data_IF_557433339051
#
_entry.id   IF_557433339051
#
_cell.length_a   1.000
_cell.length_b   1.000
_cell.length_c   1.000
_cell.angle_alpha   90.00
_cell.angle_beta   90.00
_cell.angle_gamma   90.00
#
_symmetry.space_group_name_H-M   'P 1'
#
loop_
_entity.id
_entity.type
_entity.pdbx_description
1 polymer ?
#
# COMPACT_ATOMS: atom_id res chain seq x y z
N UNK A 1 70.96 10.90 18.18
CA UNK A 1 69.82 11.53 16.54
C UNK A 1 69.73 10.54 16.45
N UNK A 2 68.28 10.14 16.14
CA UNK A 2 67.10 9.31 15.40
C UNK A 2 66.07 9.23 15.73
N UNK A 3 65.45 10.80 14.94
CA UNK A 3 64.34 10.74 14.77
C UNK A 3 63.55 9.67 14.13
N UNK A 4 62.18 9.13 14.80
CA UNK A 4 61.32 8.72 14.02
C UNK A 4 59.97 9.61 13.78
N UNK A 5 59.54 9.87 12.71
CA UNK A 5 59.03 10.10 12.06
C UNK A 5 57.43 9.09 12.59
N UNK A 6 56.34 9.71 13.35
CA UNK A 6 55.17 8.99 13.17
C UNK A 6 54.35 10.23 11.86
N UNK A 7 54.20 9.20 11.19
CA UNK A 7 53.12 8.83 10.15
C UNK A 7 51.91 8.63 10.49
N UNK A 8 51.38 10.04 11.08
CA UNK A 8 49.56 9.67 10.86
C UNK A 8 49.00 9.58 9.49
N UNK A 9 48.14 9.18 9.38
CA UNK A 9 47.22 8.36 8.68
C UNK A 9 46.05 9.06 8.74
N UNK A 10 45.92 9.91 8.27
CA UNK A 10 44.38 10.52 7.88
C UNK A 10 43.62 9.88 7.08
N UNK A 11 42.54 9.05 7.62
CA UNK A 11 41.83 8.13 6.99
C UNK A 11 40.85 9.20 6.37
N UNK A 12 40.80 9.41 5.15
CA UNK A 12 39.60 10.28 4.72
C UNK A 12 38.17 9.59 4.45
N UNK A 13 37.18 9.26 5.66
CA UNK A 13 35.96 8.68 5.26
C UNK A 13 35.61 9.53 4.37
N UNK A 14 35.54 8.87 3.07
CA UNK A 14 34.53 9.00 1.95
C UNK A 14 32.99 8.83 2.40
N UNK A 15 32.40 9.79 2.70
CA UNK A 15 30.68 9.61 2.78
C UNK A 15 30.68 9.13 1.22
N UNK A 16 29.87 7.38 1.27
CA UNK A 16 29.33 7.17 0.23
C UNK A 16 28.48 7.90 0.11
N UNK A 17 27.79 9.16 -0.96
CA UNK A 17 27.12 8.76 -1.03
C UNK A 17 26.40 7.72 -2.10
N UNK A 18 25.73 6.74 -1.56
CA UNK A 18 25.10 5.83 -2.86
C UNK A 18 24.37 6.67 -3.36
N UNK A 19 24.65 6.80 -4.65
CA UNK A 19 23.39 7.33 -5.90
C UNK A 19 22.80 6.16 -6.08
N UNK A 20 21.78 6.40 -5.91
CA UNK A 20 20.68 5.09 -6.44
C UNK A 20 20.36 5.13 -7.66
N UNK A 21 21.21 4.36 -8.25
CA UNK A 21 20.72 4.15 -9.57
C UNK A 21 19.48 3.99 -10.37
N UNK A 22 18.53 3.45 -9.62
CA UNK A 22 16.91 3.27 -9.60
C UNK A 22 16.01 4.56 -9.59
N UNK A 23 16.83 5.78 -9.36
CA UNK A 23 15.91 6.48 -9.04
C UNK A 23 15.69 7.53 -9.93
N UNK A 24 14.38 6.98 -10.41
CA UNK A 24 13.72 7.74 -11.63
C UNK A 24 13.52 9.04 -12.03
N UNK A 25 13.24 9.63 -12.69
CA UNK A 25 13.26 11.21 -12.73
C UNK A 25 12.23 11.66 -12.68
N UNK A 26 11.59 12.50 -11.56
CA UNK A 26 10.70 13.14 -10.87
C UNK A 26 10.58 14.67 -10.62
N UNK A 27 9.58 15.46 -11.06
CA UNK A 27 9.26 16.71 -10.26
C UNK A 27 9.19 16.68 -8.77
N UNK A 28 8.61 15.37 -8.44
CA UNK A 28 8.50 15.79 -6.46
C UNK A 28 10.01 15.12 -5.85
N UNK A 29 9.95 16.34 -5.33
CA UNK A 29 10.76 15.53 -3.56
C UNK A 29 10.12 15.55 -2.44
N UNK A 30 10.82 14.58 -2.25
CA UNK A 30 9.98 14.41 -0.35
C UNK A 30 11.15 14.02 0.55
N UNK A 31 10.95 14.86 1.55
CA UNK A 31 11.81 14.88 2.60
C UNK A 31 10.78 14.97 4.07
N UNK A 32 11.37 13.85 4.98
CA UNK A 32 11.00 13.15 5.87
C UNK A 32 11.71 13.54 7.03
N UNK A 33 11.53 14.48 8.25
CA UNK A 33 11.93 15.07 9.43
C UNK A 33 11.06 14.08 11.00
N UNK A 34 11.86 13.69 11.43
CA UNK A 34 11.00 13.38 13.13
C UNK A 34 10.58 14.54 13.51
N UNK A 35 9.18 14.62 14.49
CA UNK A 35 8.79 15.55 14.70
C UNK A 35 8.25 14.78 16.49
N UNK A 36 8.70 14.78 17.04
CA UNK A 36 8.29 13.88 18.63
C UNK A 36 9.84 12.33 18.51
N UNK A 37 8.61 11.48 18.98
CA UNK A 37 9.54 10.36 19.20
C UNK A 37 8.85 9.45 18.18
N UNK A 38 7.81 9.10 17.63
CA UNK A 38 7.21 8.19 16.50
C UNK A 38 6.34 9.26 15.69
N UNK A 39 5.92 10.58 15.49
CA UNK A 39 5.39 11.18 14.61
C UNK A 39 6.56 11.88 13.60
N UNK A 40 6.69 11.90 12.45
CA UNK A 40 6.84 12.10 11.31
C UNK A 40 6.29 12.83 10.31
N UNK A 41 6.93 14.17 9.97
CA UNK A 41 6.61 14.92 9.01
C UNK A 41 7.26 14.95 7.65
N UNK A 42 6.28 14.76 6.69
CA UNK A 42 6.41 14.48 5.23
C UNK A 42 6.71 16.07 4.44
N UNK A 43 7.20 16.67 3.58
CA UNK A 43 7.46 17.74 2.92
C UNK A 43 7.64 17.25 1.51
N UNK A 44 6.57 17.40 1.23
CA UNK A 44 6.39 17.18 -0.31
C UNK A 44 6.76 18.45 -1.22
N UNK A 45 7.64 18.29 -2.30
CA UNK A 45 7.54 19.62 -2.91
C UNK A 45 7.78 19.13 -4.58
N UNK A 46 6.77 19.98 -5.16
CA UNK A 46 6.88 20.04 -6.98
C UNK A 46 8.15 20.51 -7.45
N UNK A 47 8.95 20.47 -7.72
CA UNK A 47 10.50 20.84 -8.59
C UNK A 47 9.73 20.92 -9.59
N UNK A 48 9.19 20.56 -10.71
CA UNK A 48 8.42 20.88 -11.63
C UNK A 48 7.90 22.05 -12.01
N UNK A 49 7.83 22.11 -13.05
CA UNK A 49 7.15 23.27 -14.26
C UNK A 49 5.98 23.71 -14.35
N UNK A 50 5.14 22.41 -13.57
CA UNK A 50 3.52 22.84 -13.82
C UNK A 50 3.23 22.08 -12.58
N UNK A 51 1.94 22.32 -11.94
CA UNK A 51 1.16 22.08 -10.71
C UNK A 51 0.53 20.67 -11.13
N UNK A 52 0.96 20.18 -10.19
CA UNK A 52 0.06 18.44 -10.10
C UNK A 52 -1.04 18.40 -9.24
N UNK A 53 -2.18 17.72 -9.54
CA UNK A 53 -3.13 16.96 -9.01
C UNK A 53 -2.89 15.64 -8.43
N UNK A 54 -2.60 15.42 -7.28
CA UNK A 54 -2.33 14.19 -6.43
C UNK A 54 -3.43 13.54 -5.69
N UNK A 55 -3.61 12.33 -6.03
CA UNK A 55 -4.64 11.17 -5.37
C UNK A 55 -4.16 11.07 -3.76
N UNK A 56 -5.28 11.62 -3.06
CA UNK A 56 -4.34 11.26 -1.73
C UNK A 56 -4.96 9.98 -1.02
N UNK A 57 -5.48 8.98 -1.65
CA UNK A 57 -5.71 7.73 -0.88
C UNK A 57 -4.64 6.97 -0.86
N UNK A 58 -4.33 5.91 0.30
CA UNK A 58 -3.15 5.30 0.67
C UNK A 58 -1.69 5.99 -0.15
N UNK A 59 -1.54 7.19 0.16
CA UNK A 59 -0.55 8.16 -0.01
C UNK A 59 -0.01 8.74 1.34
N UNK A 60 1.19 9.50 1.22
CA UNK A 60 1.50 10.12 1.91
C UNK A 60 0.84 11.17 2.38
N UNK A 61 -0.10 11.52 1.55
CA UNK A 61 -1.64 12.49 2.34
C UNK A 61 -2.54 12.10 3.08
N UNK A 62 -2.98 10.47 2.86
CA UNK A 62 -3.69 9.89 3.66
C UNK A 62 -3.30 10.08 4.96
N UNK A 63 -4.69 10.32 5.54
CA UNK A 63 -4.70 10.63 7.34
C UNK A 63 -5.26 9.41 7.59
N UNK A 64 -5.31 8.20 7.19
CA UNK A 64 -5.73 6.84 7.48
C UNK A 64 -4.61 6.17 7.74
N UNK A 65 -4.46 5.50 8.95
CA UNK A 65 -2.85 4.65 8.95
C UNK A 65 -2.65 3.58 7.99
N UNK A 66 -2.26 4.36 6.75
CA UNK A 66 -2.10 3.13 5.29
C UNK A 66 -0.70 3.26 5.44
N UNK A 67 0.46 2.44 4.92
CA UNK A 67 1.78 2.59 5.03
C UNK A 67 2.59 3.63 4.17
N UNK A 68 2.92 4.77 4.73
CA UNK A 68 3.57 6.06 4.30
C UNK A 68 5.03 5.76 4.61
N UNK A 69 5.28 5.03 5.36
CA UNK A 69 7.01 4.78 4.87
C UNK A 69 7.58 3.43 5.42
N UNK A 70 8.60 2.85 5.05
CA UNK A 70 9.39 2.06 5.31
C UNK A 70 10.04 1.85 6.83
N UNK A 71 9.85 1.24 7.68
CA UNK A 71 10.59 1.63 9.25
C UNK A 71 11.48 0.00 9.13
N UNK A 72 12.76 0.26 9.68
CA UNK A 72 13.62 -0.89 8.86
C UNK A 72 14.59 -0.77 10.80
N UNK A 73 14.92 -1.93 11.48
CA UNK A 73 15.71 -2.05 12.56
C UNK A 73 16.55 -3.01 12.36
N UNK A 74 17.63 -2.88 12.76
CA UNK A 74 18.99 -3.72 12.03
C UNK A 74 18.89 -4.10 11.05
N UNK A 75 18.77 -3.50 10.36
CA UNK A 75 18.81 -3.78 8.58
C UNK A 75 17.29 -4.78 8.33
N UNK A 76 16.40 -4.65 9.02
CA UNK A 76 15.62 -5.50 9.15
C UNK A 76 14.34 -4.93 8.53
N UNK A 77 12.91 -5.14 7.48
CA UNK A 77 12.18 -3.96 7.64
C UNK A 77 10.88 -4.74 8.47
N UNK A 78 10.46 -3.82 9.12
CA UNK A 78 9.52 -3.87 10.43
C UNK A 78 8.23 -4.43 9.59
N UNK A 79 7.26 -5.30 10.24
CA UNK A 79 6.06 -5.29 9.62
C UNK A 79 4.86 -4.47 9.94
N UNK A 80 4.68 -3.83 8.44
CA UNK A 80 3.42 -3.22 8.85
C UNK A 80 2.09 -3.48 9.29
N UNK A 81 1.61 -2.93 9.99
CA UNK A 81 0.41 -3.08 10.93
C UNK A 81 -0.67 -2.87 10.95
N UNK A 82 -0.62 -1.59 10.10
CA UNK A 82 -1.76 -0.83 9.74
C UNK A 82 -3.00 -1.17 8.97
N UNK A 83 -3.88 -0.63 8.10
CA UNK A 83 -4.59 -0.80 7.19
C UNK A 83 -4.19 -1.02 5.76
N UNK A 84 -4.47 -1.89 4.57
CA UNK A 84 -4.40 -1.92 3.08
C UNK A 84 -5.83 -1.38 2.64
N UNK A 85 -5.95 -0.54 1.78
CA UNK A 85 -7.07 -0.08 0.97
C UNK A 85 -7.38 -0.35 -0.47
N UNK A 86 -8.96 -0.72 -0.54
CA UNK A 86 -8.73 -0.76 -2.10
C UNK A 86 -9.73 0.98 -2.40
N UNK A 87 -9.13 1.40 -2.60
CA UNK A 87 -9.84 2.91 -3.13
C UNK A 87 -10.52 3.02 -4.53
N UNK A 88 -11.46 3.13 -5.07
CA UNK A 88 -12.75 3.62 -5.80
C UNK A 88 -11.88 3.86 -6.86
N UNK A 89 -11.56 4.34 -8.40
CA UNK A 89 -11.21 4.24 -9.39
C UNK A 89 -11.01 5.37 -10.96
N UNK A 90 -12.79 5.27 -10.19
CA UNK A 90 -13.81 6.31 -11.31
C UNK A 90 -14.61 6.98 -10.69
N UNK A 91 -15.36 8.27 -11.42
CA UNK A 91 -16.48 8.57 -10.77
C UNK A 91 -15.91 9.38 -9.88
N UNK A 92 -14.51 9.88 -9.75
CA UNK A 92 -14.24 10.11 -8.27
C UNK A 92 -14.18 11.76 -8.25
N UNK A 93 -14.12 12.21 -7.07
CA UNK A 93 -14.83 13.61 -6.27
C UNK A 93 -13.54 14.39 -6.03
N UNK A 94 -13.47 15.54 -6.38
CA UNK A 94 -12.60 16.57 -6.14
C UNK A 94 -11.61 16.28 -4.68
N UNK A 95 -12.47 16.17 -3.69
CA UNK A 95 -11.87 16.02 -2.22
C UNK A 95 -10.62 15.25 -2.23
N UNK A 96 -11.10 13.87 -3.05
CA UNK A 96 -9.76 13.22 -3.13
C UNK A 96 -8.70 13.21 -3.75
N UNK A 97 -8.52 14.50 -4.48
CA UNK A 97 -7.57 15.09 -4.81
C UNK A 97 -6.53 16.33 -3.83
N UNK A 98 -4.99 16.57 -3.93
CA UNK A 98 -4.48 17.82 -3.48
C UNK A 98 -3.77 18.03 -4.38
N UNK A 99 -4.41 19.37 -4.80
CA UNK A 99 -3.45 20.14 -5.87
C UNK A 99 -2.15 20.92 -5.21
N UNK A 100 -0.59 20.47 -5.98
CA UNK A 100 0.31 21.23 -5.38
C UNK A 100 1.17 22.34 -6.67
N UNK A 101 1.10 23.47 -6.63
CA UNK A 101 1.68 24.37 -7.71
C UNK A 101 2.98 23.80 -7.94
N UNK A 102 3.28 24.51 -8.67
CA UNK A 102 5.16 24.44 -9.37
C UNK A 102 5.78 25.47 -8.54
N UNK A 103 6.70 24.73 -7.55
CA UNK A 103 7.45 25.33 -6.93
C UNK A 103 6.71 25.36 -5.07
N UNK A 104 5.19 24.95 -5.73
CA UNK A 104 5.07 24.37 -3.45
C UNK A 104 5.80 23.42 -3.48
N UNK A 105 5.44 23.51 -1.76
CA UNK A 105 5.60 22.56 -1.04
C UNK A 105 4.30 22.19 0.09
N UNK A 106 4.13 21.37 0.35
CA UNK A 106 3.15 20.83 0.90
C UNK A 106 3.50 20.03 1.79
N UNK A 107 3.01 20.07 3.07
CA UNK A 107 3.39 18.84 4.41
C UNK A 107 2.08 17.93 5.32
N UNK A 108 2.43 16.92 5.17
CA UNK A 108 1.91 15.65 6.03
C UNK A 108 1.96 15.17 7.42
N UNK A 109 1.84 14.95 7.80
CA UNK A 109 1.97 14.21 9.58
C UNK A 109 1.32 13.24 9.96
N UNK A 110 2.23 12.17 10.45
CA UNK A 110 1.61 10.87 10.52
C UNK A 110 2.58 10.42 11.79
N UNK A 111 2.07 9.41 12.86
CA UNK A 111 2.96 8.68 13.84
C UNK A 111 3.29 7.58 13.26
N UNK A 112 4.19 7.24 13.16
CA UNK A 112 4.65 5.56 12.82
C UNK A 112 4.34 4.60 13.69
N UNK A 113 4.12 4.77 14.88
CA UNK A 113 4.11 3.85 15.70
C UNK A 113 2.73 3.38 15.86
N UNK A 114 1.85 4.10 14.83
CA UNK A 114 0.40 3.68 15.02
C UNK A 114 0.49 2.43 14.05
N UNK A 115 1.11 2.29 12.64
CA UNK A 115 0.96 1.16 11.93
C UNK A 115 2.54 0.52 12.00
N UNK A 116 3.51 0.57 12.96
CA UNK A 116 4.62 -0.63 13.46
C UNK A 116 4.98 -0.34 14.71
N UNK A 117 5.22 -2.18 15.19
CA UNK A 117 5.26 -2.30 16.54
C UNK A 117 6.70 -1.37 16.93
N UNK A 118 6.93 -0.23 17.34
CA UNK A 118 8.16 -0.02 17.95
C UNK A 118 8.22 -0.03 19.48
N UNK A 119 7.88 -1.24 20.48
CA UNK A 119 7.58 -0.85 21.54
C UNK A 119 8.95 -1.30 22.41
N UNK A 120 9.73 -1.84 21.17
CA UNK A 120 11.28 -2.71 21.63
C UNK A 120 12.02 -1.52 21.75
N UNK A 121 11.27 -0.12 21.47
CA UNK A 121 12.57 1.09 21.46
C UNK A 121 13.92 0.89 20.72
N UNK A 122 14.63 2.02 20.61
CA UNK A 122 16.06 1.95 19.96
C UNK A 122 16.22 2.22 18.52
N UNK A 123 17.17 2.47 18.02
CA UNK A 123 17.54 2.69 17.13
C UNK A 123 16.83 2.19 15.69
N UNK A 124 16.06 3.16 15.05
CA UNK A 124 15.29 2.77 13.53
C UNK A 124 16.15 3.65 12.66
N UNK A 125 15.84 3.01 11.45
CA UNK A 125 15.83 3.88 10.28
C UNK A 125 14.44 4.40 8.94
N UNK A 126 14.16 5.19 8.63
CA UNK A 126 12.77 5.41 7.84
C UNK A 126 13.02 6.28 6.48
N UNK A 127 12.45 5.17 5.62
CA UNK A 127 12.76 6.11 3.92
C UNK A 127 11.00 5.76 3.56
N UNK A 128 10.81 6.47 2.48
CA UNK A 128 9.79 6.65 1.65
C UNK A 128 10.16 6.59 0.67
N UNK A 129 9.31 5.34 -0.24
CA UNK A 129 9.04 5.30 -1.75
C UNK A 129 8.06 4.74 -2.54
N UNK A 130 7.45 4.99 -3.30
CA UNK A 130 6.02 5.10 -4.16
C UNK A 130 6.37 5.77 -5.16
N UNK A 131 4.32 5.92 -5.44
CA UNK A 131 4.21 6.53 -6.47
C UNK A 131 2.88 7.43 -6.13
N UNK A 132 2.50 9.00 -6.34
CA UNK A 132 1.65 9.12 -6.51
C UNK A 132 0.50 9.27 -7.78
N UNK A 133 -0.68 8.57 -8.00
CA UNK A 133 -2.14 8.75 -9.01
C UNK A 133 -1.55 9.75 -9.06
N UNK A 134 -2.17 10.68 -10.63
CA UNK A 134 -2.24 12.18 -10.72
C UNK A 134 -3.79 12.15 -11.50
N UNK A 135 -4.46 13.26 -11.50
CA UNK A 135 -5.29 13.61 -12.33
C UNK A 135 -4.35 15.20 -12.77
N UNK A 136 -5.79 15.47 -14.19
CA UNK A 136 -5.19 16.76 -15.15
C UNK A 136 -5.90 17.52 -14.19
N UNK A 137 -5.72 19.00 -14.03
CA UNK A 137 -5.73 20.26 -13.18
C UNK A 137 -7.17 20.04 -13.54
N UNK A 138 -7.94 20.33 -14.71
CA UNK A 138 -9.32 20.46 -14.34
C UNK A 138 -9.99 19.07 -14.92
N UNK A 139 -10.38 17.85 -14.38
CA UNK A 139 -10.71 16.75 -14.56
C UNK A 139 -9.91 15.90 -12.78
N UNK A 140 -10.96 15.16 -13.00
CA UNK A 140 -10.78 14.15 -11.48
C UNK A 140 -10.70 12.29 -11.76
N UNK A 141 -10.19 11.97 -13.60
CA UNK A 141 -9.97 11.21 -13.87
C UNK A 141 -8.42 11.15 -13.49
N UNK A 142 -8.01 9.47 -12.79
CA UNK A 142 -6.66 9.25 -12.76
C UNK A 142 -5.72 9.31 -13.96
N UNK A 143 -5.11 10.29 -14.72
CA UNK A 143 -4.32 10.50 -15.97
C UNK A 143 -3.04 9.54 -15.95
N UNK A 144 -2.15 9.20 -14.32
CA UNK A 144 -0.86 8.44 -14.53
C UNK A 144 -0.49 8.71 -12.90
N UNK A 145 0.44 8.21 -12.86
CA UNK A 145 1.69 8.20 -11.70
C UNK A 145 2.93 9.16 -11.75
N UNK A 146 3.23 9.30 -10.71
CA UNK A 146 4.56 10.32 -10.70
C UNK A 146 4.84 9.50 -9.42
N UNK A 147 6.42 9.34 -9.91
CA UNK A 147 7.43 8.81 -8.43
C UNK A 147 7.85 9.36 -7.45
N UNK A 148 8.13 9.06 -6.61
CA UNK A 148 9.17 9.67 -5.43
C UNK A 148 10.29 8.79 -4.70
N UNK A 149 10.69 9.27 -4.06
CA UNK A 149 11.82 9.15 -3.12
C UNK A 149 12.09 9.96 -1.79
N UNK A 150 12.11 9.44 -0.60
CA UNK A 150 12.34 10.21 0.31
C UNK A 150 14.38 10.08 0.41
N UNK A 151 14.11 11.40 1.29
CA UNK A 151 15.86 10.81 2.42
C UNK A 151 15.30 9.80 2.77
N UNK A 152 16.50 9.11 3.38
CA UNK A 152 16.91 8.03 4.80
C UNK A 152 17.27 9.23 5.74
N UNK A 153 15.87 8.65 6.81
CA UNK A 153 16.18 9.26 8.29
C UNK A 153 17.13 7.74 9.02
N UNK A 154 18.27 8.00 9.33
CA UNK A 154 19.15 7.03 9.77
C UNK A 154 19.26 6.85 10.91
N UNK A 155 19.14 5.86 11.84
CA UNK A 155 19.32 5.67 13.48
C UNK A 155 19.16 6.96 13.97
N UNK A 156 17.38 6.78 13.88
CA UNK A 156 16.38 7.46 14.83
C UNK A 156 16.35 6.48 15.62
N UNK A 157 16.27 7.08 17.13
CA UNK A 157 16.10 6.33 18.71
C UNK A 157 14.96 7.18 18.83
N UNK A 158 13.98 5.66 19.13
CA UNK A 158 12.86 5.38 19.46
C UNK A 158 12.20 4.96 21.11
N UNK A 159 11.92 6.14 21.60
CA UNK A 159 11.47 5.44 23.10
C UNK A 159 10.01 4.18 23.06
N UNK A 160 10.70 3.08 23.59
CA UNK A 160 9.85 2.34 23.12
C UNK A 160 8.84 2.14 23.89
N UNK A 161 8.98 2.48 25.05
CA UNK A 161 7.48 2.79 26.18
C UNK A 161 6.76 4.03 25.85
N UNK A 162 6.92 5.43 25.18
CA UNK A 162 6.43 6.13 24.64
C UNK A 162 5.61 5.59 23.18
N UNK A 163 6.40 4.96 22.61
CA UNK A 163 5.91 4.29 20.98
C UNK A 163 4.42 3.63 21.82
N UNK A 164 4.95 2.39 22.21
CA UNK A 164 3.94 1.39 23.11
C UNK A 164 2.77 2.11 23.80
N UNK A 165 3.04 3.09 24.08
CA UNK A 165 2.27 4.18 24.18
C UNK A 165 0.67 5.15 23.43
N UNK A 166 1.36 5.15 22.69
CA UNK A 166 0.99 5.86 21.07
C UNK A 166 0.59 5.08 19.90
N UNK A 167 0.57 3.76 20.31
CA UNK A 167 -0.15 2.49 19.92
C UNK A 167 -0.76 2.15 20.39
N UNK A 168 -0.87 1.93 21.82
CA UNK A 168 -2.24 1.53 22.65
C UNK A 168 -3.50 2.30 22.37
N UNK A 169 -2.95 4.00 22.50
CA UNK A 169 -4.13 5.32 22.50
C UNK A 169 -4.89 5.24 20.81
N UNK A 170 -3.95 4.86 19.94
CA UNK A 170 -4.64 4.26 18.57
C UNK A 170 -5.45 3.35 18.44
N UNK A 171 -4.83 2.36 18.74
CA UNK A 171 -5.89 0.94 19.17
C UNK A 171 -6.85 0.35 20.45
N UNK A 172 -7.10 1.69 20.83
CA UNK A 172 -8.33 1.64 22.25
C UNK A 172 -9.13 1.98 21.56
N UNK A 173 -8.93 2.63 20.26
CA UNK A 173 -10.07 3.35 19.31
C UNK A 173 -10.94 1.78 18.45
N UNK A 174 -10.35 0.68 18.66
CA UNK A 174 -10.80 -0.68 17.97
C UNK A 174 -11.85 -1.04 18.49
N UNK A 175 -12.93 -1.16 18.01
CA UNK A 175 -13.79 -1.54 18.22
C UNK A 175 -14.62 -3.13 17.45
N UNK A 176 -12.98 -4.61 18.35
CA UNK A 176 -12.82 -5.06 17.68
C UNK A 176 -14.35 -5.91 17.11
N UNK A 177 -14.32 -6.29 16.33
CA UNK A 177 -15.23 -7.48 16.13
C UNK A 177 -14.78 -8.78 15.15
N UNK A 178 -15.55 -10.23 15.05
CA UNK A 178 -15.25 -11.51 14.33
C UNK A 178 -16.36 -11.51 13.22
N UNK A 179 -16.61 -12.07 12.32
CA UNK A 179 -17.23 -12.08 11.19
C UNK A 179 -18.56 -11.41 11.63
N UNK A 180 -19.15 -10.72 11.34
CA UNK A 180 -20.37 -10.70 12.63
C UNK A 180 -21.95 -10.44 12.16
N UNK A 181 -23.17 -10.65 12.92
CA UNK A 181 -24.40 -10.76 12.66
C UNK A 181 -24.61 -9.05 12.01
N UNK A 182 -23.92 -8.20 11.35
CA UNK A 182 -23.95 -7.18 10.65
C UNK A 182 -23.95 -7.40 8.79
N UNK A 183 -23.45 -8.56 8.33
CA UNK A 183 -23.78 -9.06 7.38
C UNK A 183 -25.18 -9.77 6.79
N UNK A 184 -25.96 -9.07 6.34
CA UNK A 184 -27.89 -9.50 6.62
C UNK A 184 -27.88 -8.97 5.36
N UNK A 185 -29.57 -9.55 4.71
CA UNK A 185 -29.58 -9.09 3.85
C UNK A 185 -29.45 -9.07 2.71
N UNK A 186 -29.26 -8.04 1.87
CA UNK A 186 -28.80 -8.02 0.35
C UNK A 186 -27.10 -8.39 0.35
N UNK A 187 -26.45 -7.35 1.77
CA UNK A 187 -25.08 -7.36 1.51
C UNK A 187 -24.66 -8.88 1.89
N UNK A 188 -25.35 -9.89 2.72
CA UNK A 188 -25.09 -10.83 2.91
C UNK A 188 -24.90 -11.55 1.21
N UNK A 189 -25.62 -11.54 0.62
CA UNK A 189 -26.18 -11.96 -1.15
C UNK A 189 -24.74 -11.94 -1.77
N UNK A 190 -24.55 -10.12 -1.55
CA UNK A 190 -23.50 -9.78 -2.54
C UNK A 190 -22.21 -10.12 -2.13
N UNK A 191 -22.06 -10.35 -0.85
CA UNK A 191 -20.62 -11.01 -0.37
C UNK A 191 -20.66 -12.33 -0.75
N UNK A 192 -21.21 -13.61 -0.75
CA UNK A 192 -21.81 -14.88 -0.92
C UNK A 192 -21.38 -14.77 -3.01
N UNK A 193 -21.81 -13.97 -3.45
CA UNK A 193 -21.89 -13.93 -5.32
C UNK A 193 -20.72 -13.41 -5.24
N UNK A 194 -19.60 -12.55 -4.75
CA UNK A 194 -18.42 -11.93 -4.59
C UNK A 194 -17.19 -12.68 -4.43
N UNK A 195 -17.52 -13.71 -3.19
CA UNK A 195 -16.38 -14.78 -3.06
C UNK A 195 -16.62 -16.04 -3.92
N UNK A 196 -17.76 -16.13 -4.61
CA UNK A 196 -17.78 -17.41 -5.39
C UNK A 196 -17.11 -17.06 -6.59
N UNK A 197 -17.57 -15.48 -7.09
CA UNK A 197 -16.92 -15.33 -8.54
C UNK A 197 -15.39 -14.63 -8.12
N UNK A 198 -14.98 -14.64 -7.08
CA UNK A 198 -13.63 -14.45 -6.82
C UNK A 198 -12.47 -15.77 -7.03
N UNK A 199 -13.66 -16.67 -6.38
CA UNK A 199 -12.67 -18.29 -5.67
C UNK A 199 -12.39 -18.76 -7.79
N UNK A 200 -13.21 -17.98 -8.58
CA UNK A 200 -13.38 -19.04 -10.20
C UNK A 200 -12.17 -17.70 -10.46
N UNK A 201 -12.38 -16.68 -10.66
CA UNK A 201 -11.60 -16.03 -11.35
C UNK A 201 -9.85 -15.78 -11.13
N UNK A 202 -9.99 -16.48 -9.66
CA UNK A 202 -8.72 -16.73 -9.02
C UNK A 202 -8.12 -18.21 -9.31
N UNK A 203 -8.84 -19.46 -9.69
CA UNK A 203 -8.87 -20.71 -10.35
C UNK A 203 -8.54 -20.41 -11.77
N UNK A 204 -9.10 -19.54 -12.69
CA UNK A 204 -8.84 -19.15 -14.06
C UNK A 204 -7.41 -18.62 -14.16
N UNK A 205 -7.23 -17.41 -13.05
CA UNK A 205 -5.85 -16.63 -13.52
C UNK A 205 -4.67 -17.14 -12.70
N UNK A 206 -4.68 -18.76 -11.86
CA UNK A 206 -3.71 -19.68 -11.52
C UNK A 206 -3.46 -20.09 -12.84
N UNK A 207 -4.53 -20.86 -13.56
CA UNK A 207 -4.17 -21.41 -14.79
C UNK A 207 -3.18 -20.25 -15.68
N UNK A 208 -3.89 -19.62 -16.27
CA UNK A 208 -2.99 -18.11 -16.94
C UNK A 208 -1.98 -18.33 -16.59
N UNK A 209 -1.65 -17.57 -15.16
CA UNK A 209 -0.54 -16.94 -14.79
C UNK A 209 0.45 -18.81 -15.12
N UNK A 210 0.51 -20.25 -14.76
CA UNK A 210 0.90 -21.24 -15.26
C UNK A 210 1.44 -21.47 -16.77
N UNK A 211 0.26 -21.01 -17.63
CA UNK A 211 0.50 -22.03 -18.86
C UNK A 211 0.39 -21.13 -20.12
N UNK A 212 -0.54 -19.81 -19.31
CA UNK A 212 -1.04 -18.77 -20.22
C UNK A 212 0.12 -17.58 -21.27
N UNK A 213 -0.29 -16.96 -22.04
CA UNK A 213 0.31 -16.41 -23.10
C UNK A 213 1.31 -15.62 -22.33
N UNK A 214 2.86 -15.25 -22.52
CA UNK A 214 3.64 -14.59 -21.94
C UNK A 214 3.64 -13.14 -22.46
N UNK A 215 3.21 -12.65 -23.05
CA UNK A 215 2.70 -11.03 -23.20
C UNK A 215 2.07 -11.01 -22.36
N UNK A 216 0.41 -11.22 -22.18
CA UNK A 216 -0.05 -11.05 -21.20
C UNK A 216 0.59 -11.06 -19.66
N UNK A 217 1.19 -11.97 -19.42
CA UNK A 217 1.34 -12.09 -17.77
C UNK A 217 2.42 -10.69 -17.98
N UNK A 218 3.58 -10.57 -18.86
CA UNK A 218 4.25 -9.59 -18.80
C UNK A 218 3.67 -7.99 -18.87
N UNK A 219 2.24 -8.24 -19.17
CA UNK A 219 1.59 -6.69 -19.36
C UNK A 219 1.41 -6.31 -17.81
N UNK A 220 1.14 -7.35 -17.17
CA UNK A 220 0.99 -6.82 -15.46
C UNK A 220 2.30 -7.31 -14.72
N UNK A 221 3.24 -8.40 -15.15
CA UNK A 221 4.19 -8.95 -13.53
C UNK A 221 5.39 -8.34 -14.28
N UNK A 222 5.50 -7.35 -15.79
CA UNK A 222 6.51 -7.32 -16.30
C UNK A 222 7.84 -8.25 -16.53
N UNK A 223 7.71 -9.67 -16.12
CA UNK A 223 8.26 -10.50 -16.31
C UNK A 223 7.53 -12.00 -16.34
N UNK A 224 7.83 -13.01 -17.55
CA UNK A 224 7.20 -14.16 -18.01
C UNK A 224 7.75 -15.79 -17.02
N UNK A 225 9.08 -15.02 -16.40
CA UNK A 225 9.80 -16.52 -15.74
C UNK A 225 9.33 -17.32 -15.08
N UNK A 226 9.37 -18.66 -15.58
CA UNK A 226 8.90 -19.76 -14.39
C UNK A 226 9.23 -19.36 -13.05
N UNK A 227 10.01 -18.83 -12.28
CA UNK A 227 9.51 -18.53 -11.39
C UNK A 227 8.49 -17.48 -10.47
N UNK A 228 8.63 -16.45 -11.52
CA UNK A 228 7.38 -15.55 -11.43
C UNK A 228 6.09 -16.01 -11.66
N UNK A 229 5.84 -16.64 -12.37
CA UNK A 229 4.74 -17.35 -13.04
C UNK A 229 4.54 -18.38 -11.71
N UNK A 230 5.35 -19.68 -11.08
CA UNK A 230 5.18 -20.15 -9.98
C UNK A 230 4.22 -19.76 -9.17
N UNK A 231 5.22 -18.51 -8.40
CA UNK A 231 4.68 -17.91 -7.51
C UNK A 231 3.39 -16.84 -7.56
N UNK A 232 3.00 -16.27 -8.87
CA UNK A 232 1.63 -15.69 -9.20
C UNK A 232 0.70 -16.83 -9.03
N UNK A 233 0.71 -18.06 -9.91
CA UNK A 233 0.13 -19.23 -9.72
C UNK A 233 -0.17 -19.50 -8.29
N UNK A 234 0.52 -19.76 -7.59
CA UNK A 234 0.52 -20.25 -5.84
C UNK A 234 0.13 -19.05 -5.43
N UNK A 235 -0.04 -18.03 -5.30
CA UNK A 235 -0.63 -17.04 -4.65
C UNK A 235 -2.72 -17.19 -5.30
N UNK A 236 -2.79 -17.20 -6.40
CA UNK A 236 -4.06 -17.25 -6.78
C UNK A 236 -4.54 -18.42 -6.76
N UNK A 237 -3.81 -19.87 -6.44
CA UNK A 237 -4.42 -20.80 -5.78
C UNK A 237 -4.83 -20.82 -4.75
N UNK A 238 -4.12 -19.87 -3.07
CA UNK A 238 -4.41 -19.39 -2.12
C UNK A 238 -5.66 -18.54 -2.04
N UNK A 239 -5.73 -17.95 -2.74
CA UNK A 239 -6.76 -16.48 -3.03
C UNK A 239 -8.18 -17.36 -3.12
N UNK A 240 -7.96 -18.39 -4.23
CA UNK A 240 -9.32 -19.42 -4.57
C UNK A 240 -9.64 -20.38 -3.65
N UNK A 241 -9.08 -20.59 -2.61
CA UNK A 241 -9.51 -21.17 -1.28
C UNK A 241 -9.46 -20.79 -0.71
N UNK A 242 -9.09 -19.47 -0.36
CA UNK A 242 -9.92 -18.21 1.13
C UNK A 242 -10.98 -17.70 0.05
N UNK A 243 -11.38 -17.31 -0.91
CA UNK A 243 -12.61 -17.08 -1.56
C UNK A 243 -13.61 -18.29 -1.78
N UNK A 244 -13.20 -19.64 -1.89
CA UNK A 244 -13.78 -20.74 -2.02
C UNK A 244 -14.90 -21.20 -0.47
N UNK A 245 -14.71 -20.83 0.77
CA UNK A 245 -15.92 -20.42 1.95
C UNK A 245 -16.20 -19.43 2.54
N UNK A 246 -17.57 -19.30 2.59
CA UNK A 246 -17.72 -18.50 3.66
C UNK A 246 -17.92 -18.83 5.24
N UNK A 247 -17.86 -19.34 5.83
CA UNK A 247 -17.49 -20.32 6.57
C UNK A 247 -16.44 -21.04 7.61
N UNK A 248 -15.05 -20.87 6.65
CA UNK A 248 -13.94 -21.23 7.17
C UNK A 248 -12.91 -20.52 6.25
N UNK A 249 -11.77 -20.29 6.91
CA UNK A 249 -11.02 -19.69 6.35
C UNK A 249 -9.88 -18.82 7.27
N UNK A 250 -9.15 -17.89 6.51
CA UNK A 250 -8.35 -17.72 7.85
C UNK A 250 -8.83 -15.95 7.97
N UNK A 251 -9.75 -15.25 6.96
CA UNK A 251 -10.13 -14.10 7.06
C UNK A 251 -11.14 -14.02 8.17
N UNK A 252 -11.32 -12.80 8.70
CA UNK A 252 -12.61 -12.41 8.92
C UNK A 252 -13.11 -11.48 8.23
N UNK A 253 -14.84 -11.62 7.49
CA UNK A 253 -15.17 -10.02 6.68
C UNK A 253 -16.23 -10.06 7.39
N UNK A 254 -16.39 -8.46 7.26
CA UNK A 254 -17.57 -7.39 7.71
C UNK A 254 -17.87 -6.97 6.47
N UNK A 255 -19.20 -6.16 6.63
CA UNK A 255 -20.03 -5.39 6.35
C UNK A 255 -20.22 -4.33 6.73
N UNK A 256 -19.87 -3.86 7.84
CA UNK A 256 -19.77 -2.57 8.88
C UNK A 256 -18.05 -2.04 8.91
N UNK A 257 -18.21 -0.94 8.32
CA UNK A 257 -16.63 -0.28 9.27
C UNK A 257 -16.55 -0.41 10.89
N UNK A 258 -15.56 -1.43 11.03
CA UNK A 258 -14.80 -1.69 12.05
C UNK A 258 -14.20 -0.65 12.68
N UNK A 259 -12.85 -0.34 11.86
CA UNK A 259 -12.04 0.72 11.92
C UNK A 259 -12.01 2.10 11.71
N UNK A 260 -13.17 2.47 10.87
CA UNK A 260 -13.53 3.75 11.08
C UNK A 260 -12.70 4.48 9.62
N UNK A 261 -12.14 3.08 8.72
CA UNK A 261 -11.59 4.03 7.42
C UNK A 261 -12.04 4.18 6.50
N UNK A 262 -13.48 4.06 6.46
CA UNK A 262 -14.44 3.67 5.34
C UNK A 262 -14.33 5.41 4.78
N UNK A 263 -14.14 5.86 3.71
CA UNK A 263 -14.33 7.03 3.27
C UNK A 263 -15.46 7.09 2.17
N UNK A 264 -15.03 8.69 1.31
CA UNK A 264 -15.76 8.80 0.33
C UNK A 264 -15.68 8.17 -1.26
N UNK A 265 -14.40 7.50 -1.26
CA UNK A 265 -13.68 6.89 -2.14
C UNK A 265 -12.70 5.73 -1.82
N UNK A 266 -12.96 4.73 -0.41
CA UNK A 266 -12.80 3.68 -0.26
C UNK A 266 -13.54 2.23 -0.56
N UNK A 267 -13.45 1.62 -0.96
CA UNK A 267 -14.40 0.31 -1.41
C UNK A 267 -14.03 -0.71 -0.53
N UNK A 268 -12.92 -1.14 0.01
CA UNK A 268 -12.74 -2.06 0.82
C UNK A 268 -11.16 -1.65 2.04
N UNK A 269 -11.37 -2.40 2.62
CA UNK A 269 -10.12 -2.27 3.38
C UNK A 269 -9.57 -3.74 4.28
N UNK A 270 -8.31 -3.82 4.27
CA UNK A 270 -7.87 -4.81 5.20
C UNK A 270 -6.86 -5.13 6.18
N UNK A 271 -6.78 -5.66 7.48
CA UNK A 271 -6.27 -5.18 8.60
C UNK A 271 -4.93 -6.49 8.39
N UNK A 272 -4.13 -6.60 7.82
CA UNK A 272 -3.23 -7.96 7.51
C UNK A 272 -3.08 -8.66 8.81
N UNK A 273 -2.17 -7.77 9.83
CA UNK A 273 -2.28 -7.96 10.86
C UNK A 273 -2.94 -9.02 11.74
N UNK A 274 -4.51 -8.80 11.93
CA UNK A 274 -5.26 -9.25 12.39
C UNK A 274 -6.45 -10.14 11.28
N UNK A 275 -5.93 -10.02 10.52
CA UNK A 275 -6.42 -11.38 9.45
C UNK A 275 -7.80 -10.52 8.90
N UNK A 276 -8.19 -9.71 8.80
CA UNK A 276 -10.00 -9.10 8.42
C UNK A 276 -9.83 -8.14 7.45
N UNK A 277 -11.01 -8.54 6.86
CA UNK A 277 -10.99 -7.50 5.91
C UNK A 277 -12.57 -7.24 6.17
N UNK A 278 -12.79 -5.43 5.12
CA UNK A 278 -13.99 -4.68 5.94
C UNK A 278 -14.29 -4.37 4.12
N UNK A 279 -15.59 -4.41 3.94
CA UNK A 279 -16.21 -3.98 2.56
C UNK A 279 -17.32 -2.86 3.23
N UNK A 280 -16.46 -1.41 2.66
CA UNK A 280 -16.89 -0.39 3.10
C UNK A 280 -18.63 0.11 2.26
N UNK A 281 -19.33 1.20 2.64
CA UNK A 281 -20.58 0.91 2.06
C UNK A 281 -20.63 1.43 0.39
N UNK A 282 -19.46 2.19 0.03
CA UNK A 282 -18.93 2.34 -1.08
C UNK A 282 -19.52 0.88 -2.00
N UNK A 283 -18.55 -0.45 -1.56
CA UNK A 283 -18.50 -1.39 -2.47
C UNK A 283 -19.76 -1.78 -2.58
N UNK A 284 -20.91 -1.49 -2.09
CA UNK A 284 -22.27 -1.93 -2.55
C UNK A 284 -23.13 -1.34 -3.34
N UNK A 285 -22.85 0.18 -2.72
CA UNK A 285 -23.58 0.69 -3.83
C UNK A 285 -22.54 1.73 -4.89
N UNK A 286 -21.29 1.44 -5.13
CA UNK A 286 -21.04 1.92 -6.44
C UNK A 286 -20.14 0.47 -7.41
N UNK A 287 -20.21 -0.82 -6.72
CA UNK A 287 -19.57 -1.98 -7.76
C UNK A 287 -20.53 -2.45 -8.16
N UNK A 288 -20.99 -2.77 -9.64
CA UNK A 288 -20.94 -4.49 -10.01
C UNK A 288 -20.98 -5.07 -9.48
N UNK A 289 -21.56 -6.86 -9.10
CA UNK A 289 -20.91 -7.58 -8.94
C UNK A 289 -20.08 -8.21 -9.85
N UNK A 290 -19.79 -8.16 -10.86
CA UNK A 290 -18.85 -8.47 -11.82
C UNK A 290 -19.25 -7.71 -13.23
N UNK A 291 -17.88 -6.83 -13.80
CA UNK A 291 -18.05 -6.20 -14.37
C UNK A 291 -17.61 -7.02 -16.18
N UNK A 292 -17.93 -6.45 -16.72
CA UNK A 292 -17.70 -7.40 -18.36
C UNK A 292 -16.75 -5.79 -19.46
N UNK A 293 -16.16 -4.88 -18.46
CA UNK A 293 -15.38 -4.25 -19.45
C UNK A 293 -14.09 -4.10 -17.97
N UNK A 294 -13.10 -4.06 -19.83
CA UNK A 294 -11.65 -4.80 -19.18
C UNK A 294 -11.52 -3.57 -18.07
N UNK A 295 -10.41 -3.80 -16.83
CA UNK A 295 -9.91 -3.06 -15.80
C UNK A 295 -11.02 -2.06 -14.86
N UNK A 296 -12.28 -2.13 -15.14
CA UNK A 296 -13.22 -1.78 -13.89
C UNK A 296 -13.50 -2.86 -13.02
N UNK A 297 -13.54 -1.66 -11.72
CA UNK A 297 -13.57 -2.35 -10.70
C UNK A 297 -14.84 -3.35 -10.39
N UNK A 298 -14.86 -4.47 -10.04
CA UNK A 298 -16.58 -4.53 -9.59
C UNK A 298 -16.25 -5.20 -8.00
N UNK A 299 -17.12 -5.87 -7.29
CA UNK A 299 -17.32 -6.51 -6.38
C UNK A 299 -16.46 -8.27 -6.22
N UNK A 300 -16.15 -8.89 -7.28
CA UNK A 300 -15.59 -10.01 -7.47
C UNK A 300 -14.11 -9.74 -7.48
N UNK A 301 -13.61 -8.72 -7.60
CA UNK A 301 -12.45 -8.46 -8.07
C UNK A 301 -11.50 -7.42 -7.12
N UNK A 302 -12.78 -6.44 -6.36
CA UNK A 302 -12.08 -5.86 -5.08
C UNK A 302 -11.92 -6.75 -3.73
N UNK A 303 -12.68 -8.10 -3.72
CA UNK A 303 -12.67 -9.13 -3.20
C UNK A 303 -11.41 -9.78 -2.94
N UNK A 304 -11.52 -10.22 -4.49
CA UNK A 304 -9.51 -10.69 -4.73
C UNK A 304 -8.77 -9.66 -4.49
N UNK A 305 -8.74 -8.41 -4.44
CA UNK A 305 -7.61 -7.59 -4.17
C UNK A 305 -7.52 -7.44 -2.40
N UNK A 306 -8.51 -7.26 -1.72
CA UNK A 306 -8.56 -7.11 0.17
C UNK A 306 -7.94 -9.16 0.21
N UNK A 307 -8.40 -9.90 -0.44
CA UNK A 307 -7.59 -11.39 -0.20
C UNK A 307 -5.92 -11.28 -0.35
N UNK A 308 -5.37 -10.78 -0.75
CA UNK A 308 -4.43 -11.31 -1.62
C UNK A 308 -3.28 -9.94 -0.48
N UNK A 309 -4.08 -9.33 0.21
CA UNK A 309 -3.19 -8.82 1.74
C UNK A 309 -3.47 -9.42 2.72
N UNK A 310 -3.75 -10.27 3.01
CA UNK A 310 -3.73 -11.21 4.26
C UNK A 310 -2.66 -11.88 3.99
N UNK A 311 -1.59 -11.83 5.54
CA UNK A 311 -0.32 -12.27 4.88
C UNK A 311 -0.34 -13.84 5.22
N UNK A 312 -1.21 -14.57 5.66
CA UNK A 312 -1.48 -16.09 4.82
C UNK A 312 -1.44 -15.98 3.10
N UNK A 313 -2.58 -14.97 2.64
CA UNK A 313 -2.21 -15.47 0.94
C UNK A 313 -0.97 -14.89 0.64
N UNK A 314 -0.72 -13.53 0.97
CA UNK A 314 0.65 -12.73 -0.22
C UNK A 314 0.89 -12.11 0.66
N UNK A 315 0.08 -11.31 1.49
CA UNK A 315 0.77 -10.14 2.23
C UNK A 315 1.10 -8.82 1.30
N UNK A 316 0.30 -8.54 0.06
CA UNK A 316 0.37 -7.60 -0.91
C UNK A 316 0.05 -6.25 -0.09
N UNK A 317 1.01 -5.44 -0.92
CA UNK A 317 1.00 -3.80 -0.78
C UNK A 317 0.04 -2.79 -1.76
N UNK A 318 -0.50 -1.95 -1.38
CA UNK A 318 -1.08 -0.88 -2.25
C UNK A 318 0.28 0.01 -3.02
N UNK A 319 1.18 0.31 -2.51
CA UNK A 319 2.00 0.91 -3.44
C UNK A 319 1.77 2.92 -3.54
N UNK A 320 0.38 3.00 -2.82
CA UNK A 320 -0.24 4.27 -2.68
C UNK A 320 -0.68 4.56 -4.49
N UNK A 321 -1.10 3.31 -4.74
CA UNK A 321 -1.40 3.47 -6.45
C UNK A 321 -2.43 2.54 -6.50
N UNK A 322 -3.83 2.59 -7.69
CA UNK A 322 -5.42 1.84 -7.95
C UNK A 322 -5.32 1.76 -9.50
N UNK A 323 -5.93 0.55 -10.15
CA UNK A 323 -6.33 0.68 -11.40
C UNK A 323 -5.13 0.19 -12.08
N UNK A 324 -5.42 0.12 -13.54
CA UNK A 324 -4.37 -0.41 -14.52
C UNK A 324 -3.33 0.53 -15.07
N UNK A 325 -3.50 1.97 -14.92
CA UNK A 325 -2.79 3.05 -14.76
C UNK A 325 -1.44 2.81 -14.00
N UNK A 326 -1.83 2.93 -12.48
CA UNK A 326 -0.74 2.31 -11.41
C UNK A 326 -0.30 1.41 -11.62
N UNK A 327 -0.61 -0.23 -11.93
CA UNK A 327 -0.54 -1.42 -12.64
C UNK A 327 1.07 -1.37 -13.30
N UNK A 328 0.60 -0.53 -14.20
CA UNK A 328 1.31 0.21 -15.63
C UNK A 328 2.68 0.85 -15.02
N UNK A 329 2.28 1.47 -14.13
CA UNK A 329 3.76 2.58 -13.46
C UNK A 329 4.56 2.17 -12.30
N UNK A 330 4.42 0.60 -11.45
CA UNK A 330 5.26 0.71 -10.71
C UNK A 330 6.18 -0.69 -11.21
N UNK A 331 7.41 -1.05 -10.81
CA UNK A 331 8.32 -1.65 -10.96
C UNK A 331 7.76 -3.33 -11.30
N UNK A 332 8.27 -4.11 -11.88
CA UNK A 332 8.54 -5.80 -11.90
C UNK A 332 8.12 -6.10 -10.16
N UNK A 333 9.12 -5.82 -9.28
CA UNK A 333 9.16 -6.15 -7.65
C UNK A 333 7.78 -5.64 -7.21
N UNK A 334 7.60 -4.50 -7.37
CA UNK A 334 6.57 -3.99 -6.82
C UNK A 334 5.29 -4.54 -7.42
N UNK A 335 5.17 -4.63 -8.75
CA UNK A 335 3.96 -5.52 -9.31
C UNK A 335 3.39 -6.75 -8.79
N UNK A 336 4.50 -7.76 -8.69
CA UNK A 336 4.69 -9.58 -7.74
C UNK A 336 3.97 -8.62 -6.17
N UNK A 337 4.08 -7.96 -5.35
CA UNK A 337 3.55 -7.54 -4.53
C UNK A 337 2.44 -6.60 -4.42
N UNK A 338 2.15 -6.13 -5.45
CA UNK A 338 0.54 -5.12 -5.74
C UNK A 338 -0.40 -5.89 -5.77
N UNK A 339 -1.39 -5.49 -4.45
CA UNK A 339 -2.81 -6.04 -4.97
C UNK A 339 -3.64 -5.92 -5.99
N UNK A 340 -3.17 -4.87 -6.45
CA UNK A 340 -4.40 -4.01 -8.21
C UNK A 340 -3.69 -5.13 -8.96
N UNK A 341 -2.54 -5.36 -9.17
CA UNK A 341 -1.85 -6.65 -9.99
C UNK A 341 -2.34 -7.66 -10.11
N UNK A 342 -3.11 -8.35 -9.27
CA UNK A 342 -3.83 -9.93 -9.26
C UNK A 342 -5.41 -9.24 -9.88
N UNK A 343 -5.73 -7.98 -9.39
CA UNK A 343 -7.00 -7.91 -9.65
C UNK A 343 -7.77 -7.64 -10.84
#
# INVERSE_FOLDING_TARGET
MKFLASVSFLASLASAVSIDLGKRDTPLEVKLEMVGNTAVKASITNNGETDLKLFKTSSLLDETPVEKVGVFQASNKLTFEGIRLRALTTGLSEDVFQTIAAGETITSTFDVAQTHDLSSGGAVDLSAEGVFSYAELNTTEIAGVVPFSSNVLASVEVDGAEAAAARADFFSLDKRSIVQSDCTGSYLTAIRSAESSCASLARAAATAASSGAAAKFEEYYKSSTTSTRSTVSSVFTRVATECGSTSSGVARYYCSDVYGACSSNVLAYTLPSQSYMVNCPLYFSALSPLSRTCHAQDQATTTLHETTHLSQIAGTDDYSTYGYSGVRGLSASQNLRHADTYA
#
